data_IF_309625227952
#
_entry.id   IF_309625227952
#
_cell.length_a   1.000
_cell.length_b   1.000
_cell.length_c   1.000
_cell.angle_alpha   90.00
_cell.angle_beta   90.00
_cell.angle_gamma   90.00
#
_symmetry.space_group_name_H-M   'P 1'
#
loop_
_entity.id
_entity.type
_entity.pdbx_description
1 polymer ?
#
# COMPACT_ATOMS: atom_id res chain seq x y z
N UNK A 1 11.31 -1.73 0.05
CA UNK A 1 10.48 -0.84 0.48
C UNK A 1 10.84 0.10 1.39
N UNK A 2 10.69 1.33 1.11
CA UNK A 2 11.26 2.79 1.78
C UNK A 2 10.71 3.30 2.74
N UNK A 3 10.80 2.84 4.39
CA UNK A 3 11.06 3.81 5.15
C UNK A 3 11.46 4.15 5.27
N UNK A 4 10.74 5.77 4.56
CA UNK A 4 11.76 6.96 4.79
C UNK A 4 11.18 7.50 6.17
N UNK A 5 11.77 7.45 7.48
CA UNK A 5 11.68 8.56 8.26
C UNK A 5 11.68 10.00 7.45
N UNK A 6 10.16 10.82 7.06
CA UNK A 6 10.14 11.56 6.71
C UNK A 6 10.16 12.88 7.29
N UNK A 7 11.66 13.78 7.63
CA UNK A 7 11.64 14.90 7.99
C UNK A 7 10.26 15.73 7.59
N UNK A 8 9.17 16.38 8.49
CA UNK A 8 8.61 16.66 8.34
C UNK A 8 8.71 18.68 7.44
N UNK A 9 8.57 18.73 6.48
CA UNK A 9 8.42 20.12 5.84
C UNK A 9 6.66 20.35 6.29
N UNK A 10 5.99 20.23 7.22
CA UNK A 10 4.52 21.08 7.31
C UNK A 10 4.65 22.13 6.00
N UNK A 11 4.19 21.53 4.77
CA UNK A 11 3.19 22.78 3.85
C UNK A 11 2.17 22.99 4.11
N UNK A 12 1.35 23.31 4.44
CA UNK A 12 0.25 24.08 4.90
C UNK A 12 -0.44 24.39 3.40
N UNK A 13 -1.48 23.23 2.93
CA UNK A 13 -2.12 23.94 1.88
C UNK A 13 -3.46 23.83 2.49
N UNK A 14 -4.37 24.93 2.67
CA UNK A 14 -5.69 24.92 3.26
C UNK A 14 -5.96 24.78 1.79
N UNK A 15 -6.95 23.64 1.24
CA UNK A 15 -8.33 23.15 0.78
C UNK A 15 -8.36 21.84 1.04
N UNK A 16 -10.27 22.05 1.20
CA UNK A 16 -11.09 21.17 2.10
C UNK A 16 -11.39 19.62 1.16
N UNK A 17 -10.79 18.77 1.52
CA UNK A 17 -11.86 17.24 1.05
C UNK A 17 -11.67 16.46 1.92
N UNK A 18 -12.91 15.31 1.98
CA UNK A 18 -12.46 14.51 2.81
C UNK A 18 -11.72 13.36 2.58
N UNK A 19 -11.30 12.62 3.45
CA UNK A 19 -10.52 11.90 3.75
C UNK A 19 -11.22 10.39 3.84
N UNK A 20 -11.01 9.21 3.65
CA UNK A 20 -11.36 7.84 3.37
C UNK A 20 -10.79 6.96 4.95
N UNK A 21 -11.19 6.13 5.50
CA UNK A 21 -10.25 5.68 6.52
C UNK A 21 -10.52 4.66 6.00
N UNK A 22 -10.02 3.70 6.35
CA UNK A 22 -10.15 1.94 6.64
C UNK A 22 -11.15 1.89 7.69
N UNK A 23 -12.07 1.05 7.99
CA UNK A 23 -12.78 1.29 8.87
C UNK A 23 -12.39 0.99 10.40
N UNK A 24 -12.39 1.89 11.66
CA UNK A 24 -12.21 2.11 12.41
C UNK A 24 -11.12 1.28 13.35
N UNK A 25 -10.03 1.40 13.20
CA UNK A 25 -8.95 -0.35 13.72
C UNK A 25 -8.30 0.88 14.92
N UNK A 26 -9.19 1.09 16.65
CA UNK A 26 -8.76 1.74 17.64
C UNK A 26 -7.22 0.88 17.52
N UNK A 27 -6.00 1.73 17.21
CA UNK A 27 -4.53 1.37 17.53
C UNK A 27 -4.11 0.95 18.73
N UNK A 28 -4.87 -0.80 18.84
CA UNK A 28 -4.11 -1.47 19.33
C UNK A 28 -2.67 -2.83 19.09
N UNK A 29 -1.74 -1.97 19.43
CA UNK A 29 -0.86 -2.51 19.26
C UNK A 29 -0.69 -3.77 19.85
N UNK A 30 -1.49 -3.95 21.11
CA UNK A 30 -1.26 -5.09 22.06
C UNK A 30 -2.01 -6.28 21.21
N UNK A 31 -2.61 -6.15 20.45
CA UNK A 31 -3.36 -7.68 19.49
C UNK A 31 -3.15 -7.80 18.76
N UNK A 32 -2.56 -9.04 18.13
CA UNK A 32 -1.63 -9.73 17.47
C UNK A 32 -2.74 -9.60 15.97
N UNK A 33 -3.92 -9.83 16.17
CA UNK A 33 -4.91 -9.61 14.73
C UNK A 33 -4.54 -8.15 14.28
N UNK A 34 -4.27 -7.09 15.16
CA UNK A 34 -4.70 -5.66 14.87
C UNK A 34 -3.40 -5.02 13.78
N UNK A 35 -4.41 -4.25 12.88
CA UNK A 35 -3.23 -3.69 11.85
C UNK A 35 -2.60 -3.26 12.75
N UNK A 36 -2.82 -2.75 13.55
CA UNK A 36 -1.50 -1.87 14.12
C UNK A 36 0.00 -2.64 14.58
N UNK A 37 -0.24 -3.97 15.38
CA UNK A 37 0.46 -5.03 15.48
C UNK A 37 1.13 -5.05 14.38
N UNK A 38 0.56 -5.83 13.21
CA UNK A 38 1.19 -5.87 12.73
C UNK A 38 2.25 -4.98 11.70
N UNK A 39 1.91 -4.05 11.66
CA UNK A 39 2.75 -3.08 11.19
C UNK A 39 3.93 -2.94 12.23
N UNK A 40 3.71 -3.17 13.19
CA UNK A 40 5.51 -3.03 14.09
C UNK A 40 6.16 -4.12 13.70
N UNK A 41 5.21 -4.92 13.84
CA UNK A 41 5.81 -6.55 13.53
C UNK A 41 6.05 -6.93 12.30
N UNK A 42 6.42 -5.80 10.90
CA UNK A 42 7.18 -5.74 9.64
C UNK A 42 8.14 -6.62 9.46
N UNK A 43 8.52 -7.41 8.55
CA UNK A 43 9.86 -7.79 8.86
C UNK A 43 11.09 -6.86 8.53
N UNK A 44 11.62 -6.54 8.96
CA UNK A 44 13.07 -5.27 8.84
C UNK A 44 14.48 -6.10 8.49
N UNK A 45 15.42 -5.41 7.85
CA UNK A 45 16.76 -5.72 7.42
C UNK A 45 17.14 -4.35 7.42
N UNK A 46 18.50 -4.54 7.82
CA UNK A 46 19.77 -3.48 7.45
C UNK A 46 20.40 -3.65 6.53
N UNK A 47 20.91 -2.58 5.50
CA UNK A 47 21.42 -2.67 4.66
C UNK A 47 20.64 -1.76 3.18
N UNK A 48 21.71 -1.68 2.29
CA UNK A 48 21.33 -0.76 1.06
C UNK A 48 19.76 -1.19 0.12
N UNK A 49 19.51 0.37 0.57
CA UNK A 49 18.39 0.10 -0.37
C UNK A 49 18.80 0.15 -1.65
N UNK A 50 18.07 -0.94 -2.28
CA UNK A 50 18.06 -1.44 -3.91
C UNK A 50 16.27 -1.33 -4.70
N UNK A 51 17.05 -0.81 -5.49
CA UNK A 51 16.37 -0.84 -6.87
C UNK A 51 15.78 -1.96 -6.70
N UNK A 52 14.50 -2.33 -7.89
CA UNK A 52 13.89 -3.49 -8.48
C UNK A 52 14.73 -4.50 -9.31
N UNK A 53 15.86 -3.98 -9.78
CA UNK A 53 17.39 -4.51 -10.50
C UNK A 53 18.55 -4.99 -9.67
N UNK A 54 18.25 -4.55 -8.32
CA UNK A 54 19.44 -4.90 -7.04
C UNK A 54 20.22 -4.31 -7.18
N UNK A 55 20.01 -2.87 -7.78
CA UNK A 55 21.26 -1.98 -7.51
C UNK A 55 21.07 -1.05 -6.71
N UNK A 56 22.15 -0.58 -5.99
CA UNK A 56 22.14 0.60 -4.33
C UNK A 56 21.38 2.10 -5.01
N UNK A 57 20.28 2.54 -5.03
CA UNK A 57 19.48 4.12 -5.08
C UNK A 57 20.92 4.73 -4.75
N UNK A 58 20.75 5.95 -4.74
CA UNK A 58 21.91 7.14 -4.36
C UNK A 58 21.33 8.05 -3.14
N UNK A 59 20.31 7.50 -2.26
CA UNK A 59 20.16 8.25 -0.97
C UNK A 59 20.25 7.32 -0.18
N UNK A 60 20.78 6.40 0.65
CA UNK A 60 21.36 5.78 1.40
C UNK A 60 21.45 6.06 2.65
N UNK A 61 21.53 7.76 3.32
CA UNK A 61 21.43 7.93 4.51
C UNK A 61 20.09 8.23 5.15
N UNK A 62 18.55 7.94 4.33
CA UNK A 62 17.74 8.64 5.01
C UNK A 62 16.44 7.70 4.93
N UNK A 63 17.51 6.19 5.86
CA UNK A 63 16.23 5.64 6.41
C UNK A 63 16.88 4.49 7.71
N UNK A 64 15.85 4.53 8.28
CA UNK A 64 16.00 3.67 9.57
C UNK A 64 16.29 2.24 9.36
N UNK A 65 15.25 1.73 8.63
CA UNK A 65 15.40 0.48 8.42
C UNK A 65 14.56 -0.47 6.75
N UNK A 66 14.94 -1.46 6.53
CA UNK A 66 14.35 -2.15 5.32
C UNK A 66 12.91 -2.43 5.34
N UNK A 67 11.68 -2.70 4.86
CA UNK A 67 10.95 -3.93 5.54
C UNK A 67 10.95 -4.92 4.00
N UNK A 68 11.66 -6.30 4.64
CA UNK A 68 12.12 -7.49 4.11
C UNK A 68 11.03 -7.89 3.29
N UNK A 69 10.50 -6.84 2.51
CA UNK A 69 9.41 -7.85 1.33
C UNK A 69 10.31 -7.55 -0.19
N UNK A 70 10.04 -8.90 -0.87
CA UNK A 70 10.47 -9.21 -1.95
C UNK A 70 9.55 -7.99 -3.22
N UNK A 71 10.07 -7.15 -3.98
CA UNK A 71 9.72 -5.97 -5.13
C UNK A 71 9.44 -6.89 -5.80
N UNK A 72 10.04 -7.95 -6.51
CA UNK A 72 9.99 -8.97 -7.47
C UNK A 72 10.76 -8.01 -8.83
N UNK A 73 10.73 -8.62 -9.72
CA UNK A 73 11.57 -8.23 -10.91
C UNK A 73 11.15 -7.21 -11.84
N UNK A 74 10.23 -6.54 -11.60
CA UNK A 74 9.29 -4.94 -12.60
C UNK A 74 9.66 -4.21 -11.93
N UNK A 75 9.42 -2.95 -12.12
CA UNK A 75 9.34 -1.62 -11.82
C UNK A 75 7.88 -1.00 -11.56
N UNK A 76 7.09 -1.90 -10.60
CA UNK A 76 5.85 -1.89 -10.23
C UNK A 76 5.47 -1.52 -9.16
N UNK A 77 6.75 -1.17 -7.73
CA UNK A 77 6.27 -1.04 -6.73
C UNK A 77 7.15 0.19 -5.84
N UNK A 78 6.18 1.52 -6.93
CA UNK A 78 6.52 2.75 -6.05
C UNK A 78 5.94 3.16 -4.14
N UNK A 79 5.56 4.06 -4.17
CA UNK A 79 5.19 4.68 -2.54
C UNK A 79 3.46 4.27 -2.65
N UNK A 80 2.72 4.27 -3.38
CA UNK A 80 1.53 4.13 -3.52
C UNK A 80 1.34 2.35 -3.42
N UNK A 81 2.12 1.84 -4.23
CA UNK A 81 2.10 0.12 -4.29
C UNK A 81 2.51 -0.45 -2.88
N UNK A 82 3.89 -0.02 -2.52
CA UNK A 82 4.25 -0.38 -1.04
C UNK A 82 2.81 -0.56 0.35
N UNK A 83 1.99 0.69 -0.15
CA UNK A 83 0.57 0.85 0.99
C UNK A 83 -0.44 -0.58 0.47
N UNK A 84 -0.24 -0.51 -0.62
CA UNK A 84 -0.88 -2.08 -1.32
C UNK A 84 -0.87 -3.37 -1.04
N UNK A 85 0.25 -3.05 -1.06
CA UNK A 85 0.87 -4.63 -0.91
C UNK A 85 0.91 -5.08 0.73
N UNK A 86 1.28 -3.78 1.86
CA UNK A 86 1.30 -4.16 2.98
C UNK A 86 -0.07 -3.91 3.34
N UNK A 87 -1.26 -3.40 3.01
CA UNK A 87 -2.36 -4.23 3.24
C UNK A 87 -2.82 -5.40 2.72
N UNK A 88 -2.62 -5.43 1.61
CA UNK A 88 -2.91 -7.26 0.98
C UNK A 88 -2.22 -8.12 1.88
N UNK A 89 -0.69 -8.14 2.58
CA UNK A 89 -0.17 -9.09 3.06
C UNK A 89 -0.83 -9.03 4.45
N UNK A 90 -0.87 -7.95 5.38
CA UNK A 90 -1.99 -8.10 6.53
C UNK A 90 -3.30 -9.11 5.93
N UNK A 91 -4.12 -8.64 5.59
CA UNK A 91 -5.05 -9.19 5.02
C UNK A 91 -5.36 -10.79 4.66
N UNK A 92 -3.65 -10.86 4.14
CA UNK A 92 -3.96 -12.53 3.74
C UNK A 92 -3.01 -13.34 5.14
N UNK A 93 -2.43 -12.57 5.76
CA UNK A 93 -2.33 -13.32 7.17
C UNK A 93 -3.23 -13.61 8.01
N UNK A 94 -4.36 -12.63 8.06
CA UNK A 94 -5.40 -12.59 8.51
C UNK A 94 -6.28 -13.59 8.04
N UNK A 95 -5.78 -14.35 6.83
CA UNK A 95 -7.04 -15.18 5.81
C UNK A 95 -8.47 -13.98 5.61
N UNK A 96 -8.29 -13.14 5.80
CA UNK A 96 -9.19 -11.88 4.95
C UNK A 96 -9.58 -12.00 3.38
N UNK A 97 -9.53 -13.10 2.74
CA UNK A 97 -9.32 -13.07 1.28
C UNK A 97 -10.41 -12.77 0.27
N UNK A 98 -11.32 -12.14 1.23
CA UNK A 98 -12.53 -11.51 0.71
C UNK A 98 -12.57 -10.29 0.67
N UNK A 99 -11.81 -9.82 1.83
CA UNK A 99 -11.15 -8.42 1.49
C UNK A 99 -9.99 -7.85 0.72
N UNK A 100 -9.73 -8.52 0.14
CA UNK A 100 -8.50 -8.17 -0.90
C UNK A 100 -8.91 -7.57 -1.92
N UNK A 101 -8.97 -6.30 -2.31
CA UNK A 101 -9.11 -5.83 -3.12
C UNK A 101 -9.21 -4.08 -3.06
N UNK A 102 -8.79 -3.46 -4.58
CA UNK A 102 -8.21 -2.42 -4.59
C UNK A 102 -9.14 -1.54 -5.66
N UNK A 103 -9.44 -0.47 -5.98
CA UNK A 103 -9.63 0.59 -6.96
C UNK A 103 -8.79 0.73 -7.95
N UNK A 104 -8.89 0.91 -9.19
CA UNK A 104 -7.88 1.80 -10.32
C UNK A 104 -7.99 3.17 -9.96
N UNK A 105 -7.38 3.81 -10.38
CA UNK A 105 -7.51 5.57 -10.80
C UNK A 105 -8.89 6.02 -11.31
N UNK A 106 -9.46 5.19 -12.15
CA UNK A 106 -10.21 5.36 -12.96
C UNK A 106 -11.67 5.12 -12.23
N UNK A 107 -11.69 4.32 -10.85
CA UNK A 107 -12.82 4.19 -10.04
C UNK A 107 -12.67 2.80 -10.09
N UNK A 108 -12.48 1.84 -10.98
CA UNK A 108 -13.15 0.46 -11.13
C UNK A 108 -12.11 0.01 -9.99
N UNK A 109 -13.12 -0.73 -8.89
CA UNK A 109 -13.15 -1.93 -7.89
C UNK A 109 -12.55 -2.98 -8.65
N UNK A 110 -10.95 -3.60 -8.07
CA UNK A 110 -10.97 -5.66 -8.86
C UNK A 110 -10.54 -5.83 -7.25
N UNK A 111 -11.47 -6.60 -6.76
CA UNK A 111 -10.85 -7.97 -6.10
C UNK A 111 -9.85 -8.74 -6.52
N UNK A 112 -9.25 -9.69 -5.66
CA UNK A 112 -8.42 -10.77 -5.34
C UNK A 112 -9.37 -12.06 -5.70
N UNK A 113 -10.61 -11.62 -5.27
CA UNK A 113 -11.41 -13.19 -5.59
C UNK A 113 -12.09 -13.30 -7.14
N UNK A 114 -12.30 -11.98 -7.47
CA UNK A 114 -12.05 -11.46 -9.18
C UNK A 114 -11.39 -12.30 -9.97
N UNK A 115 -10.23 -11.74 -9.75
CA UNK A 115 -8.72 -12.38 -10.37
C UNK A 115 -8.32 -13.91 -9.99
N UNK A 116 -8.64 -14.55 -8.93
CA UNK A 116 -8.85 -15.88 -8.75
C UNK A 116 -9.49 -16.48 -9.98
N UNK A 117 -10.96 -16.29 -9.93
CA UNK A 117 -11.68 -16.82 -11.02
C UNK A 117 -11.83 -16.26 -12.28
N UNK A 118 -10.43 -15.98 -12.42
CA UNK A 118 -10.31 -15.94 -13.77
C UNK A 118 -10.52 -13.90 -14.83
N UNK A 119 -11.21 -13.63 -13.66
CA UNK A 119 -11.24 -12.13 -14.38
C UNK A 119 -10.20 -11.27 -14.80
N UNK A 120 -10.07 -10.72 -15.68
CA UNK A 120 -8.74 -9.91 -16.19
C UNK A 120 -9.39 -8.35 -16.69
N UNK A 121 -8.96 -7.06 -15.93
CA UNK A 121 -9.21 -6.18 -16.51
C UNK A 121 -8.81 -6.02 -18.13
N UNK A 122 -9.68 -5.10 -18.95
CA UNK A 122 -9.53 -4.87 -20.35
C UNK A 122 -10.01 -3.38 -20.40
N UNK A 123 -8.42 -2.99 -21.48
CA UNK A 123 -9.39 -1.84 -21.28
C UNK A 123 -9.27 -1.55 -23.13
N UNK A 124 -10.49 -1.20 -23.22
CA UNK A 124 -11.19 -0.80 -24.37
C UNK A 124 -9.91 0.48 -25.46
N UNK A 125 -9.78 1.28 -24.76
CA UNK A 125 -8.94 2.31 -25.13
C UNK A 125 -8.36 3.19 -24.03
N UNK A 126 -6.87 3.91 -24.35
CA UNK A 126 -6.06 4.72 -23.10
C UNK A 126 -7.55 5.76 -22.64
N UNK A 127 -7.58 5.53 -21.42
CA UNK A 127 -8.74 6.72 -20.69
C UNK A 127 -9.85 5.77 -20.48
N UNK A 128 -10.72 5.04 -21.64
CA UNK A 128 -12.02 4.35 -21.68
C UNK A 128 -12.25 3.88 -20.64
N UNK A 129 -13.34 3.28 -20.54
CA UNK A 129 -14.62 2.56 -19.19
C UNK A 129 -14.06 1.13 -19.23
N UNK A 130 -13.48 0.65 -18.34
CA UNK A 130 -13.02 -0.76 -18.18
C UNK A 130 -13.92 -1.78 -18.01
N UNK A 131 -13.70 -3.28 -18.72
CA UNK A 131 -14.39 -4.32 -18.71
C UNK A 131 -13.37 -5.46 -18.29
N UNK A 132 -13.82 -6.29 -18.10
CA UNK A 132 -13.72 -7.49 -17.37
C UNK A 132 -14.44 -8.46 -18.34
N UNK A 133 -12.75 -9.25 -19.15
CA UNK A 133 -13.19 -10.57 -19.45
C UNK A 133 -12.60 -11.80 -18.56
N UNK A 134 -13.33 -12.85 -18.60
CA UNK A 134 -12.89 -14.28 -18.13
C UNK A 134 -12.01 -14.64 -18.79
N UNK A 135 -10.85 -14.93 -17.92
CA UNK A 135 -9.93 -15.51 -18.54
C UNK A 135 -10.16 -17.35 -18.60
N UNK A 136 -10.02 -18.34 -19.14
CA UNK A 136 -10.24 -19.74 -19.38
C UNK A 136 -9.40 -19.99 -17.87
N UNK A 137 -8.55 -19.56 -17.15
CA UNK A 137 -7.72 -19.96 -15.85
C UNK A 137 -8.19 -19.81 -14.76
N UNK A 138 -8.70 -20.32 -13.47
CA UNK A 138 -8.99 -20.27 -12.18
C UNK A 138 -7.76 -20.11 -11.85
N UNK A 139 -7.54 -19.45 -10.29
CA UNK A 139 -6.16 -19.55 -9.62
C UNK A 139 -6.54 -19.70 -8.50
N UNK A 140 -5.58 -20.95 -7.66
CA UNK A 140 -6.08 -20.71 -5.89
C UNK A 140 -6.14 -19.83 -5.62
N UNK A 141 -5.96 -19.65 -4.24
CA UNK A 141 -5.95 -18.26 -3.05
C UNK A 141 -4.32 -18.75 -2.54
N UNK A 142 -3.44 -18.32 -3.28
CA UNK A 142 -2.10 -18.51 -2.85
C UNK A 142 -1.61 -17.42 -2.88
N UNK A 143 -0.22 -17.40 -2.28
CA UNK A 143 0.63 -16.01 -1.98
C UNK A 143 1.09 -15.96 -3.13
N UNK A 144 1.95 -17.11 -4.18
CA UNK A 144 2.08 -16.62 -5.74
C UNK A 144 0.88 -15.77 -6.25
N UNK A 145 -0.44 -16.55 -6.08
CA UNK A 145 -1.60 -16.23 -6.55
C UNK A 145 -1.63 -14.36 -6.47
N UNK A 146 -1.86 -14.42 -5.20
CA UNK A 146 -1.75 -13.02 -4.59
C UNK A 146 -1.11 -11.83 -5.18
N UNK A 147 0.65 -12.02 -5.49
CA UNK A 147 1.78 -11.32 -5.95
C UNK A 147 1.14 -11.20 -7.54
N UNK A 148 0.90 -11.89 -7.80
CA UNK A 148 0.32 -11.51 -9.66
C UNK A 148 -0.98 -11.27 -9.55
N UNK A 149 -1.76 -11.21 -8.64
CA UNK A 149 -2.82 -10.32 -8.82
C UNK A 149 -2.06 -9.11 -8.86
N UNK A 150 -1.39 -8.47 -7.23
CA UNK A 150 -0.96 -7.29 -6.89
C UNK A 150 -0.36 -6.78 -8.42
N UNK A 151 0.39 -7.42 -9.37
CA UNK A 151 0.95 -6.88 -10.18
C UNK A 151 0.30 -6.25 -11.47
N UNK A 152 -1.07 -6.66 -11.50
CA UNK A 152 -1.70 -6.04 -12.20
C UNK A 152 -2.26 -4.34 -11.93
N UNK A 153 -2.86 -5.10 -10.15
CA UNK A 153 -2.86 -3.60 -9.63
C UNK A 153 -1.83 -2.47 -9.33
N UNK A 154 -1.17 -2.37 -9.19
CA UNK A 154 -0.06 -1.80 -9.16
C UNK A 154 0.43 -1.10 -10.07
N UNK A 155 -0.17 -1.41 -11.66
CA UNK A 155 -0.19 -1.12 -13.25
C UNK A 155 -1.43 -0.01 -13.40
N UNK A 156 -2.33 0.22 -12.42
CA UNK A 156 -3.43 0.95 -12.63
C UNK A 156 -4.02 1.66 -11.25
N UNK A 157 -3.56 1.24 -10.14
CA UNK A 157 -3.96 1.88 -8.64
C UNK A 157 -2.95 2.97 -8.87
N UNK A 158 -2.93 4.03 -7.84
CA UNK A 158 -1.82 4.64 -7.41
C UNK A 158 -2.54 5.67 -6.48
N UNK A 159 -1.61 7.08 -5.49
CA UNK A 159 -2.00 7.72 -4.98
C UNK A 159 -3.09 8.27 -5.09
N UNK A 160 -3.46 8.39 -6.37
CA UNK A 160 -5.07 9.22 -6.78
C UNK A 160 -6.19 7.90 -6.06
N UNK A 161 -6.06 6.81 -6.73
CA UNK A 161 -6.88 5.88 -6.25
C UNK A 161 -7.45 5.40 -4.40
N UNK A 162 -6.06 5.38 -4.16
CA UNK A 162 -6.04 5.11 -2.44
C UNK A 162 -6.81 6.59 -1.88
N UNK A 163 -6.13 7.74 -2.18
CA UNK A 163 -6.59 9.15 -1.26
C UNK A 163 -8.12 9.02 -1.50
N UNK A 164 -8.61 8.25 -2.67
CA UNK A 164 -10.39 8.03 -2.24
C UNK A 164 -11.19 7.35 -1.61
N UNK A 165 -10.35 6.06 -1.47
CA UNK A 165 -10.42 4.72 -0.85
C UNK A 165 -10.12 5.23 1.01
N UNK A 166 -9.38 5.99 1.01
CA UNK A 166 -8.89 5.91 2.58
C UNK A 166 -9.86 7.20 3.46
N UNK A 167 -10.16 7.34 4.48
CA UNK A 167 -10.98 7.81 5.35
C UNK A 167 -10.14 8.94 6.09
N UNK A 168 -10.74 10.05 6.55
CA UNK A 168 -9.72 11.13 7.29
C UNK A 168 -9.29 10.55 8.58
N UNK A 169 -8.19 10.88 9.13
CA UNK A 169 -7.83 10.63 10.35
C UNK A 169 -7.93 11.98 11.30
N UNK A 170 -8.14 12.46 12.28
CA UNK A 170 -8.52 13.59 13.10
C UNK A 170 -7.16 13.74 13.63
N UNK A 171 -6.02 12.38 13.88
CA UNK A 171 -4.88 12.21 14.44
C UNK A 171 -4.07 11.16 13.85
N UNK A 172 -2.56 11.40 13.74
CA UNK A 172 -1.65 10.62 13.35
C UNK A 172 -1.31 9.62 14.53
N UNK A 173 -1.67 8.64 14.19
CA UNK A 173 -1.41 7.11 14.25
C UNK A 173 -0.80 6.36 14.17
N UNK A 174 -0.32 4.44 14.28
CA UNK A 174 0.03 3.57 13.46
C UNK A 174 -0.95 3.35 12.77
N UNK A 175 -0.81 3.52 11.33
CA UNK A 175 -1.65 2.69 10.30
C UNK A 175 -2.31 4.22 9.65
N UNK A 176 -2.13 5.27 10.09
CA UNK A 176 -2.30 6.67 9.32
C UNK A 176 -1.51 6.97 8.01
N UNK A 177 -2.15 7.12 6.67
CA UNK A 177 -1.76 7.54 6.09
C UNK A 177 -1.38 8.78 5.75
N UNK A 178 -0.35 9.55 5.67
CA UNK A 178 -0.13 10.70 4.98
C UNK A 178 -0.21 10.50 3.27
N UNK A 179 -0.79 11.02 2.49
CA UNK A 179 -0.62 11.22 1.28
C UNK A 179 -1.16 12.55 0.53
N UNK A 180 -0.35 12.21 -0.56
CA UNK A 180 -0.44 13.62 -1.47
C UNK A 180 -1.16 12.83 -2.66
N UNK A 181 -2.41 13.08 -3.55
CA UNK A 181 -2.47 12.64 -4.48
C UNK A 181 -2.28 13.22 -5.87
N UNK A 182 -1.86 12.70 -7.09
CA UNK A 182 -1.51 12.90 -7.95
C UNK A 182 -0.11 12.44 -9.14
N UNK A 183 0.22 13.09 -9.97
CA UNK A 183 0.86 12.54 -10.98
C UNK A 183 2.58 13.46 -11.64
N UNK A 184 3.48 13.57 -10.63
CA UNK A 184 3.29 12.40 -9.29
C UNK A 184 2.87 12.99 -7.96
N UNK A 185 2.43 11.35 -7.06
CA UNK A 185 1.99 11.32 -6.22
C UNK A 185 2.88 10.95 -5.04
N UNK A 186 2.43 11.21 -3.87
CA UNK A 186 3.48 10.85 -3.32
C UNK A 186 2.45 10.42 -1.79
N UNK A 187 2.87 8.90 -1.18
CA UNK A 187 2.22 8.92 0.26
C UNK A 187 3.28 7.77 1.03
N UNK A 188 2.98 7.92 2.57
CA UNK A 188 4.08 7.54 3.58
C UNK A 188 2.64 6.66 4.89
N UNK A 189 2.93 5.43 5.33
CA UNK A 189 2.46 5.28 6.26
C UNK A 189 3.40 4.92 7.76
N UNK A 190 2.38 5.76 8.96
CA UNK A 190 3.11 5.31 9.57
C UNK A 190 2.79 3.95 10.53
N UNK A 191 4.33 3.54 10.57
CA UNK A 191 4.34 2.06 11.11
C UNK A 191 4.39 1.59 12.40
N UNK A 192 5.06 2.78 13.19
CA UNK A 192 5.29 2.79 14.51
C UNK A 192 5.54 4.28 15.27
N UNK A 193 5.81 4.56 16.64
CA UNK A 193 5.79 5.49 17.18
C UNK A 193 6.90 5.23 18.11
N UNK A 194 7.62 6.73 18.10
CA UNK A 194 9.13 6.33 18.93
C UNK A 194 8.84 7.44 19.90
N UNK A 195 9.82 7.71 21.45
CA UNK A 195 9.36 8.63 21.90
C UNK A 195 11.31 9.10 21.84
N UNK A 196 11.24 10.67 21.37
CA UNK A 196 12.28 11.12 21.51
C UNK A 196 12.54 12.17 22.42
N UNK A 197 13.17 11.82 23.17
CA UNK A 197 13.71 13.34 24.61
C UNK A 197 12.40 13.50 25.60
N UNK A 198 11.51 12.41 25.67
CA UNK A 198 10.52 12.29 26.25
C UNK A 198 9.18 13.21 25.35
N UNK A 199 9.09 13.05 24.30
CA UNK A 199 8.06 13.20 23.51
C UNK A 199 7.86 12.38 22.42
N UNK A 200 6.58 12.33 21.92
CA UNK A 200 5.90 11.58 21.40
C UNK A 200 6.48 11.68 20.13
N UNK A 201 7.41 11.00 19.15
CA UNK A 201 7.33 11.20 17.92
C UNK A 201 6.38 10.20 16.72
#
# INVERSE_FOLDING_TARGET
>A
ILLAACCMVACRYQSASPSVSLPEIKSDSTNPQSWAYFLQHLPQSKGNILDYQGRPIVNQEKHFALINYDVGTKDLQQCADALIRIRAEYLFSQKRFDEIGFHFTNGTFYSWDAWCRGFRPVFAKPGGRQSFMEAALLREKTHASLRSYLNVVYAYAGTVSLCKELQSADRLDIGTVVIYPGHPGHCSLIVDRGVLDGKDT
#
